data_IF_129074543331
#
_entry.id   IF_129074543331
#
_cell.length_a   1.000
_cell.length_b   1.000
_cell.length_c   1.000
_cell.angle_alpha   90.00
_cell.angle_beta   90.00
_cell.angle_gamma   90.00
#
_symmetry.space_group_name_H-M   'P 1'
#
loop_
_entity.id
_entity.type
_entity.pdbx_description
1 polymer ?
#
# COMPACT_ATOMS: atom_id res chain seq x y z
N UNK A 1 13.40 2.73 13.11
CA UNK A 1 12.25 3.02 12.15
C UNK A 1 11.81 2.13 11.22
N UNK A 2 10.83 0.99 10.88
CA UNK A 2 10.85 0.23 9.87
C UNK A 2 10.30 1.18 8.75
N UNK A 3 11.48 0.42 7.87
CA UNK A 3 11.44 0.64 6.55
C UNK A 3 11.20 -0.06 5.76
N UNK A 4 10.06 0.41 4.43
CA UNK A 4 9.17 -0.76 3.55
C UNK A 4 9.71 -0.68 2.48
N UNK A 5 9.90 -1.26 1.45
CA UNK A 5 10.20 -1.20 -0.29
C UNK A 5 8.71 -0.71 -0.64
N UNK A 6 8.43 0.21 -1.62
CA UNK A 6 6.90 0.38 -1.96
C UNK A 6 6.96 0.77 -3.91
N UNK A 7 5.65 0.77 -3.92
CA UNK A 7 5.59 1.35 -5.17
C UNK A 7 4.99 2.28 -5.59
N UNK A 8 5.35 3.80 -6.04
CA UNK A 8 5.02 4.64 -6.74
C UNK A 8 4.67 4.36 -8.27
N UNK A 9 3.27 4.04 -8.45
CA UNK A 9 2.48 4.44 -9.61
C UNK A 9 1.58 5.20 -9.88
N UNK A 10 2.24 5.51 -11.54
CA UNK A 10 0.77 6.69 -12.22
C UNK A 10 -0.10 5.92 -12.74
N UNK A 11 -1.59 5.70 -12.93
CA UNK A 11 -2.48 5.51 -13.22
C UNK A 11 -3.47 6.74 -13.71
N UNK A 12 -4.04 6.43 -15.04
CA UNK A 12 -4.95 7.46 -15.11
C UNK A 12 -4.74 8.84 -14.94
N UNK A 13 -3.13 9.45 -14.35
CA UNK A 13 -3.10 10.72 -14.64
C UNK A 13 -3.40 11.19 -12.78
N UNK A 14 -3.24 9.33 -11.86
CA UNK A 14 -3.62 9.91 -10.50
C UNK A 14 -2.17 9.06 -9.64
N UNK A 15 -1.68 9.72 -9.06
CA UNK A 15 -0.49 8.60 -8.02
C UNK A 15 -0.80 7.72 -7.23
N UNK A 16 -0.59 6.65 -7.07
CA UNK A 16 -0.67 5.33 -6.29
C UNK A 16 0.89 5.18 -5.92
N UNK A 17 0.56 4.82 -4.45
CA UNK A 17 1.71 4.56 -3.31
C UNK A 17 1.28 2.88 -3.08
N UNK A 18 1.35 2.22 -3.49
CA UNK A 18 1.52 0.11 -3.05
C UNK A 18 2.30 0.09 -2.10
N UNK A 19 2.41 -0.09 -0.76
CA UNK A 19 2.55 -0.58 0.16
C UNK A 19 2.59 -2.43 0.65
N UNK A 20 2.88 -3.07 0.36
CA UNK A 20 3.06 -4.39 0.01
C UNK A 20 3.34 -4.73 1.61
N UNK A 21 2.23 -5.26 2.68
CA UNK A 21 2.43 -5.43 3.73
C UNK A 21 1.88 -7.35 4.30
N UNK A 22 2.44 -7.74 5.47
CA UNK A 22 2.49 -9.01 5.52
C UNK A 22 1.04 -9.49 5.59
N UNK A 23 0.75 -10.32 5.65
CA UNK A 23 -0.66 -11.36 5.47
C UNK A 23 -1.59 -10.88 6.96
N UNK A 24 -0.61 -10.81 8.01
CA UNK A 24 -1.42 -10.78 9.53
C UNK A 24 -2.23 -9.06 9.56
N UNK A 25 -1.60 -8.10 8.69
CA UNK A 25 -2.36 -6.85 8.42
C UNK A 25 -3.74 -7.37 8.48
N UNK A 26 -4.12 -8.37 6.84
CA UNK A 26 -5.25 -8.37 6.36
C UNK A 26 -5.93 -9.12 7.70
N UNK A 27 -5.82 -9.57 8.95
CA UNK A 27 -6.59 -10.11 9.74
C UNK A 27 -6.56 -9.30 11.04
N UNK A 28 -6.37 -7.58 10.93
CA UNK A 28 -6.46 -6.37 11.80
C UNK A 28 -7.64 -6.08 11.45
N UNK A 29 -8.36 -5.82 12.67
CA UNK A 29 -10.24 -4.90 12.81
C UNK A 29 -10.01 -4.15 11.35
N UNK A 30 -10.70 -3.44 10.66
CA UNK A 30 -10.58 -2.32 10.34
C UNK A 30 -10.51 -0.88 10.66
N UNK A 31 -10.27 -0.66 11.53
CA UNK A 31 -9.79 0.68 12.46
C UNK A 31 -8.47 0.20 12.77
N UNK A 32 -7.70 -0.57 13.09
CA UNK A 32 -6.40 -0.82 12.97
C UNK A 32 -5.70 -1.06 11.57
N UNK A 33 -6.12 -1.37 10.60
CA UNK A 33 -6.40 -1.00 9.59
C UNK A 33 -5.50 -0.12 8.81
N UNK A 34 -6.91 1.13 9.16
CA UNK A 34 -6.98 2.02 8.81
C UNK A 34 -6.07 3.42 9.65
N UNK A 35 -5.77 2.83 10.44
CA UNK A 35 -4.56 3.92 11.66
C UNK A 35 -3.20 3.27 10.83
N UNK A 36 -3.33 2.29 10.53
CA UNK A 36 -1.37 1.97 9.92
C UNK A 36 -1.73 2.61 8.51
N UNK A 37 -2.68 2.58 7.67
CA UNK A 37 -2.68 3.35 6.64
C UNK A 37 -2.30 4.62 6.59
N UNK A 38 -2.90 5.25 7.58
CA UNK A 38 -2.66 6.48 7.75
C UNK A 38 -1.42 6.99 8.67
N UNK A 39 -1.16 5.95 9.38
CA UNK A 39 1.02 6.15 9.48
C UNK A 39 1.51 6.18 8.37
N UNK A 40 1.33 5.50 7.23
CA UNK A 40 1.97 5.39 5.95
C UNK A 40 1.42 6.60 5.13
N UNK A 41 0.57 6.91 5.05
CA UNK A 41 0.37 8.26 4.38
C UNK A 41 0.74 9.09 4.66
N UNK A 42 0.97 9.11 6.05
CA UNK A 42 1.84 10.53 6.71
C UNK A 42 3.25 10.20 6.48
N UNK A 43 3.84 9.31 6.73
CA UNK A 43 5.43 9.08 6.50
C UNK A 43 5.57 9.70 4.70
N UNK A 44 4.16 9.25 3.95
CA UNK A 44 5.04 9.55 2.59
C UNK A 44 4.61 10.78 2.14
N UNK A 45 4.09 11.68 3.17
CA UNK A 45 3.73 13.14 2.84
C UNK A 45 4.86 13.83 3.43
N UNK A 46 5.49 13.33 4.49
CA UNK A 46 6.82 13.74 5.21
C UNK A 46 7.97 13.67 4.21
N UNK A 47 8.15 12.69 3.09
CA UNK A 47 8.73 12.71 2.46
C UNK A 47 8.41 13.69 0.98
N UNK A 48 7.10 14.29 0.69
CA UNK A 48 6.93 14.77 -0.56
C UNK A 48 6.85 13.19 -1.49
N UNK A 49 6.57 12.55 -1.01
CA UNK A 49 5.94 11.31 -1.99
C UNK A 49 4.43 11.59 -2.58
N UNK A 50 3.59 11.81 -3.73
CA UNK A 50 2.16 12.48 -3.88
C UNK A 50 1.79 10.98 -4.20
N UNK A 51 0.89 10.67 -3.82
CA UNK A 51 -0.31 9.99 -3.99
C UNK A 51 -0.88 9.09 -2.77
N UNK A 52 -2.20 8.20 -3.06
CA UNK A 52 -2.75 7.79 -2.40
C UNK A 52 -2.14 5.96 -1.57
N UNK A 53 -2.14 6.11 -0.29
CA UNK A 53 -1.23 5.30 0.26
C UNK A 53 -2.38 3.98 0.16
N UNK A 54 -2.22 2.88 -0.80
CA UNK A 54 -2.88 1.38 -0.87
C UNK A 54 -1.90 0.82 -0.21
N UNK A 55 -2.33 -0.49 1.18
CA UNK A 55 -1.68 -1.43 1.78
C UNK A 55 -2.36 -2.22 0.47
N UNK A 56 -1.35 -3.43 0.20
CA UNK A 56 -1.52 -5.04 -0.15
C UNK A 56 -1.08 -5.88 -0.04
N UNK A 57 -1.86 -6.88 0.16
CA UNK A 57 -1.21 -8.53 0.95
C UNK A 57 -1.84 -9.58 0.82
N UNK A 58 -1.20 -10.77 0.77
CA UNK A 58 -1.70 -12.08 0.20
C UNK A 58 -2.97 -12.16 1.41
N UNK A 59 -3.96 -12.59 0.75
CA UNK A 59 -4.95 -13.10 1.86
C UNK A 59 -4.77 -14.68 2.13
N UNK A 60 -5.71 -15.06 2.59
CA UNK A 60 -5.96 -16.54 3.07
C UNK A 60 -5.74 -17.80 2.32
N UNK A 61 -5.94 -17.51 0.84
CA UNK A 61 -6.24 -18.14 -0.41
C UNK A 61 -5.22 -17.83 -1.40
N UNK A 62 -4.30 -17.54 -0.76
CA UNK A 62 -3.11 -17.15 -1.73
C UNK A 62 -2.93 -15.74 -2.87
N UNK A 63 -4.59 -14.74 -2.41
CA UNK A 63 -4.98 -13.98 -3.55
C UNK A 63 -4.35 -12.54 -3.30
N UNK A 64 -4.06 -11.19 -3.91
CA UNK A 64 -3.88 -10.35 -3.63
C UNK A 64 -5.30 -9.34 -2.60
N UNK A 65 -5.04 -8.95 -1.95
CA UNK A 65 -5.75 -8.29 -1.25
C UNK A 65 -5.36 -6.84 -0.88
N UNK A 66 -6.39 -6.17 -0.88
CA UNK A 66 -5.89 -4.39 -0.57
C UNK A 66 -6.67 -3.80 -0.10
N UNK A 67 -6.71 -2.53 0.39
CA UNK A 67 -7.56 -1.23 1.40
C UNK A 67 -6.95 -0.11 0.42
N UNK A 68 -8.22 -0.32 -0.38
CA UNK A 68 -7.90 1.06 -1.01
C UNK A 68 -9.56 2.22 -1.53
N UNK A 69 -9.59 3.02 -1.96
CA UNK A 69 -10.80 4.14 -2.35
C UNK A 69 -10.86 3.45 -3.29
N UNK A 70 -12.79 3.47 -3.89
CA UNK A 70 -13.09 2.98 -4.75
C UNK A 70 -12.46 2.92 -6.23
N UNK A 71 -11.98 4.22 -6.57
CA UNK A 71 -11.27 4.52 -8.11
C UNK A 71 -9.92 3.83 -8.34
N UNK A 72 -9.38 2.71 -7.32
CA UNK A 72 -8.17 1.87 -7.52
C UNK A 72 -8.82 1.05 -7.39
N UNK A 73 -9.88 0.30 -6.94
CA UNK A 73 -10.07 -1.05 -7.16
C UNK A 73 -10.00 -2.00 -8.34
N UNK A 74 -10.59 -1.36 -9.77
CA UNK A 74 -10.25 -1.79 -11.13
C UNK A 74 -8.82 -2.18 -11.48
N UNK A 75 -8.20 -0.97 -11.50
CA UNK A 75 -6.34 -1.16 -11.38
C UNK A 75 -5.83 -2.55 -10.66
N UNK A 76 -6.43 -2.36 -9.30
CA UNK A 76 -5.73 -3.25 -8.26
C UNK A 76 -6.21 -4.70 -8.73
N UNK A 77 -7.76 -5.24 -9.17
CA UNK A 77 -7.96 -6.38 -9.65
C UNK A 77 -7.10 -6.52 -10.99
N UNK A 78 -6.53 -5.82 -11.36
CA UNK A 78 -5.55 -6.12 -12.67
C UNK A 78 -4.50 -6.55 -12.82
N UNK A 79 -4.13 -6.50 -11.27
CA UNK A 79 -2.45 -6.99 -10.67
C UNK A 79 -2.71 -8.28 -9.56
N UNK A 80 -1.29 -8.69 -9.54
CA UNK A 80 -1.06 -9.20 -8.73
C UNK A 80 0.31 -8.71 -7.48
N UNK A 81 0.53 -10.05 -6.56
CA UNK A 81 1.50 -9.80 -5.73
C UNK A 81 3.02 -9.65 -5.93
N UNK A 82 2.78 -10.50 -7.51
CA UNK A 82 4.01 -10.39 -8.34
C UNK A 82 4.60 -9.68 -9.28
N UNK A 83 3.32 -8.65 -10.06
CA UNK A 83 3.30 -7.62 -10.59
C UNK A 83 3.74 -6.47 -9.33
N UNK A 84 3.59 -6.30 -7.98
CA UNK A 84 3.75 -5.75 -7.09
C UNK A 84 5.31 -5.98 -6.68
N UNK A 85 5.47 -6.86 -6.56
CA UNK A 85 6.98 -7.43 -6.10
C UNK A 85 7.85 -6.90 -7.20
N UNK A 86 7.52 -6.18 -8.51
CA UNK A 86 8.45 -6.27 -9.79
C UNK A 86 8.58 -4.82 -9.68
N UNK A 87 7.85 -4.28 -9.61
CA UNK A 87 6.99 -2.49 -9.72
C UNK A 87 7.91 -1.95 -8.31
N UNK A 88 8.12 -2.46 -7.18
CA UNK A 88 8.87 -1.86 -5.85
C UNK A 88 10.16 -0.90 -6.55
N UNK A 89 10.33 0.68 -6.16
CA UNK A 89 10.81 1.51 -6.56
C UNK A 89 11.18 2.65 -5.84
N UNK A 90 10.78 2.52 -4.16
CA UNK A 90 10.74 3.32 -3.57
C UNK A 90 11.18 3.02 -1.92
N UNK A 91 11.63 3.66 -1.51
CA UNK A 91 11.58 2.97 0.00
C UNK A 91 10.61 3.94 0.99
N UNK A 92 10.30 3.76 1.58
CA UNK A 92 9.43 4.57 2.48
C UNK A 92 9.43 3.84 4.14
N UNK A 93 10.42 4.87 4.84
CA UNK A 93 10.09 4.61 6.52
C UNK A 93 8.98 5.46 7.10
N UNK A 94 8.41 4.02 8.40
CA UNK A 94 7.22 4.79 8.80
C UNK A 94 7.83 5.81 10.07
N UNK A 95 7.07 6.34 10.32
CA UNK A 95 7.19 7.32 11.93
C UNK A 95 6.48 6.67 12.75
N UNK A 96 7.60 6.68 13.91
CA UNK A 96 6.57 6.06 15.05
C UNK A 96 6.40 7.01 15.98
N UNK A 97 5.41 7.89 16.05
CA UNK A 97 4.43 8.84 16.26
C UNK A 97 3.98 8.21 17.63
#
# INVERSE_FOLDING_TARGET
MPTFQVAQLRHDGRDVIIVPVDRSFGKRSPAEQARIQEAFQRSAAAVDMPGVVVPVWEDSTGRMAFRAPPPWHDFLKSIDMIYVATALNRSLSLEAR
#
